data_IF_064324617693
#
_entry.id   IF_064324617693
#
_cell.length_a   1.000
_cell.length_b   1.000
_cell.length_c   1.000
_cell.angle_alpha   90.00
_cell.angle_beta   90.00
_cell.angle_gamma   90.00
#
_symmetry.space_group_name_H-M   'P 1'
#
loop_
_entity.id
_entity.type
_entity.pdbx_description
1 polymer ?
#
# COMPACT_ATOMS: atom_id res chain seq x y z
N UNK A 1 6.41 6.77 6.08
CA UNK A 1 6.62 5.74 6.37
C UNK A 1 7.89 5.58 7.18
N UNK A 2 8.32 4.33 7.80
CA UNK A 2 9.56 3.83 8.72
C UNK A 2 10.73 3.94 8.23
N UNK A 3 11.32 4.34 7.07
CA UNK A 3 12.20 4.73 6.07
C UNK A 3 12.51 6.51 6.25
N UNK A 4 11.47 7.21 7.13
CA UNK A 4 11.65 8.65 7.42
C UNK A 4 11.74 8.77 9.32
N UNK A 5 11.15 7.69 9.30
CA UNK A 5 10.73 7.62 10.71
C UNK A 5 12.17 8.60 11.81
N UNK A 6 13.66 8.19 11.23
CA UNK A 6 14.75 8.68 12.11
C UNK A 6 14.97 10.66 12.01
N UNK A 7 14.35 10.78 10.90
CA UNK A 7 14.41 11.98 10.73
C UNK A 7 13.83 12.68 12.21
N UNK A 8 12.21 11.81 12.15
CA UNK A 8 11.67 13.18 13.22
C UNK A 8 12.52 12.82 14.53
N UNK A 9 12.90 11.38 14.54
CA UNK A 9 13.27 11.17 16.01
C UNK A 9 14.52 11.92 16.16
N UNK A 10 15.70 12.19 15.03
CA UNK A 10 16.68 13.69 15.30
C UNK A 10 16.33 14.77 15.46
N UNK A 11 15.17 15.20 14.83
CA UNK A 11 14.70 16.52 14.72
C UNK A 11 14.15 16.97 16.51
N UNK A 12 13.58 16.37 17.16
CA UNK A 12 12.83 16.59 18.43
C UNK A 12 13.87 15.72 19.66
N UNK A 13 15.06 15.33 19.12
CA UNK A 13 15.91 14.77 20.47
C UNK A 13 17.64 15.25 19.75
N UNK A 14 18.22 15.02 19.25
CA UNK A 14 19.38 15.59 19.45
C UNK A 14 19.24 16.99 18.27
N UNK A 15 18.81 17.63 17.99
CA UNK A 15 18.58 19.07 17.16
C UNK A 15 17.13 19.72 17.70
N UNK A 16 16.69 18.98 18.92
CA UNK A 16 15.74 19.62 19.19
C UNK A 16 16.05 21.45 19.83
N UNK A 17 17.29 21.36 20.64
CA UNK A 17 17.89 22.70 21.24
C UNK A 17 18.69 23.19 20.36
N UNK A 18 18.74 23.16 18.99
CA UNK A 18 19.65 23.80 18.16
C UNK A 18 18.97 24.86 17.50
N UNK A 19 19.59 26.42 17.43
CA UNK A 19 19.24 27.05 17.00
C UNK A 19 18.75 27.28 15.94
N UNK A 20 17.75 27.99 16.03
CA UNK A 20 16.29 27.06 13.94
C UNK A 20 15.90 25.85 14.28
N UNK A 21 16.02 25.17 15.00
CA UNK A 21 15.15 23.84 15.09
C UNK A 21 14.30 23.55 15.61
N UNK A 22 14.12 24.45 16.77
CA UNK A 22 13.23 24.50 17.99
C UNK A 22 11.48 25.12 17.60
N UNK A 23 11.32 25.68 16.33
CA UNK A 23 10.41 25.95 15.71
C UNK A 23 9.51 25.03 14.88
N UNK A 24 10.22 24.33 13.95
CA UNK A 24 10.21 22.91 13.23
C UNK A 24 9.28 21.95 13.60
N UNK A 25 8.04 21.92 13.19
CA UNK A 25 6.99 20.79 13.35
C UNK A 25 6.76 19.31 12.74
N UNK A 26 7.24 18.24 13.18
CA UNK A 26 7.21 17.01 12.39
C UNK A 26 5.38 16.49 12.18
N UNK A 27 4.92 16.40 10.89
CA UNK A 27 4.26 15.07 10.47
C UNK A 27 5.15 14.22 9.92
N UNK A 28 4.20 13.04 10.68
CA UNK A 28 4.58 11.33 10.16
C UNK A 28 3.68 10.81 9.65
N UNK A 29 3.81 10.17 8.10
CA UNK A 29 2.84 9.84 7.33
C UNK A 29 2.88 7.98 7.64
N UNK A 30 1.62 7.33 8.17
CA UNK A 30 2.09 6.02 7.70
C UNK A 30 1.38 5.74 6.95
N UNK A 31 1.86 4.80 5.53
CA UNK A 31 1.05 4.31 4.25
C UNK A 31 0.97 2.84 4.54
N UNK A 32 1.36 2.04 5.92
CA UNK A 32 1.55 0.66 5.94
C UNK A 32 1.88 0.53 6.98
N UNK A 33 1.37 -0.03 8.26
CA UNK A 33 1.89 -0.18 9.67
C UNK A 33 2.63 -1.45 9.50
N UNK A 34 2.72 -2.82 8.39
CA UNK A 34 3.01 -3.32 8.61
C UNK A 34 4.73 -3.41 8.94
N UNK A 35 4.83 -2.38 7.78
CA UNK A 35 6.72 -2.09 7.58
C UNK A 35 7.16 -1.21 8.70
N UNK A 36 7.58 -1.54 9.79
CA UNK A 36 7.94 -0.79 11.03
C UNK A 36 9.52 -0.11 11.47
N UNK A 37 10.08 -0.96 10.58
CA UNK A 37 11.77 -0.61 11.04
C UNK A 37 12.39 -1.15 11.77
N UNK A 38 12.24 -2.46 11.94
CA UNK A 38 12.37 -3.07 13.31
C UNK A 38 14.29 -3.02 13.29
N UNK A 39 14.96 -3.24 14.31
CA UNK A 39 16.28 -3.72 14.19
C UNK A 39 16.84 -3.69 15.68
N UNK A 40 18.24 -4.41 15.86
CA UNK A 40 18.49 -4.64 17.57
C UNK A 40 18.56 -3.55 18.09
N UNK A 41 19.35 -3.76 19.26
CA UNK A 41 19.51 -2.39 20.36
C UNK A 41 21.49 -2.13 20.14
N UNK A 42 21.92 -2.99 19.47
CA UNK A 42 23.26 -2.71 19.15
C UNK A 42 23.28 -1.43 17.56
N UNK A 43 21.67 -1.39 17.08
CA UNK A 43 21.99 -0.11 16.47
C UNK A 43 21.16 1.04 17.06
N UNK A 44 20.84 1.15 18.16
CA UNK A 44 20.79 2.07 19.16
C UNK A 44 22.10 3.40 18.60
N UNK A 45 23.24 2.86 18.98
CA UNK A 45 24.37 4.34 19.14
C UNK A 45 25.36 3.60 18.26
N UNK A 46 25.48 2.49 17.83
CA UNK A 46 26.43 1.96 16.64
C UNK A 46 25.89 2.57 15.36
N UNK A 47 24.58 2.53 14.91
CA UNK A 47 24.08 2.71 12.88
C UNK A 47 23.56 3.87 13.22
N UNK A 48 22.55 4.23 14.60
CA UNK A 48 21.76 5.25 14.32
C UNK A 48 22.20 6.70 15.29
N UNK A 49 23.37 6.33 16.18
CA UNK A 49 24.10 7.78 16.46
C UNK A 49 23.18 7.90 17.74
N UNK A 50 21.84 7.49 18.58
CA UNK A 50 21.17 7.92 19.57
C UNK A 50 21.76 7.17 20.88
N UNK A 51 21.32 8.74 21.68
CA UNK A 51 21.67 8.57 22.98
C UNK A 51 20.66 7.01 23.92
N UNK A 52 21.64 6.60 24.82
CA UNK A 52 20.49 5.24 25.22
C UNK A 52 18.90 6.36 25.94
N UNK A 53 19.26 7.47 26.41
CA UNK A 53 17.95 8.16 26.90
C UNK A 53 16.83 8.35 25.99
N UNK A 54 17.02 7.59 24.79
CA UNK A 54 15.90 7.67 23.14
C UNK A 54 15.46 6.75 23.08
N UNK A 55 16.32 5.33 23.62
CA UNK A 55 15.90 3.70 23.45
C UNK A 55 14.26 3.60 23.98
N UNK A 56 13.60 4.28 24.99
CA UNK A 56 12.29 3.99 25.56
C UNK A 56 11.37 4.29 24.63
N UNK A 57 11.59 5.39 23.80
CA UNK A 57 10.59 5.81 23.00
C UNK A 57 10.64 4.87 21.44
N UNK A 58 11.80 4.03 21.43
CA UNK A 58 12.17 3.24 20.14
C UNK A 58 11.71 2.10 20.46
N UNK A 59 11.81 1.50 21.79
CA UNK A 59 11.65 0.22 22.21
C UNK A 59 10.37 -0.69 22.23
N UNK A 60 10.48 -1.39 21.48
CA UNK A 60 8.93 -2.42 21.36
C UNK A 60 9.32 -3.83 20.98
N UNK A 61 9.00 -4.58 21.85
CA UNK A 61 8.84 -6.29 21.83
C UNK A 61 10.39 -6.71 21.55
N UNK A 62 10.93 -6.28 22.38
CA UNK A 62 12.78 -6.75 22.58
C UNK A 62 13.26 -6.07 21.56
N UNK A 63 12.70 -5.44 20.29
CA UNK A 63 14.01 -4.67 19.78
C UNK A 63 13.58 -2.99 19.57
N UNK A 64 14.24 -2.19 18.79
CA UNK A 64 13.93 -0.95 18.37
C UNK A 64 13.05 -0.90 17.20
N UNK A 65 12.05 -0.02 17.07
CA UNK A 65 11.40 0.30 16.49
C UNK A 65 10.99 1.51 16.31
N UNK A 66 11.23 1.70 14.67
CA UNK A 66 11.78 3.45 13.98
C UNK A 66 10.41 3.99 14.20
N UNK A 67 9.06 3.14 13.56
CA UNK A 67 7.99 3.87 13.54
C UNK A 67 7.18 3.99 14.95
N UNK A 68 7.72 3.32 16.15
CA UNK A 68 7.02 3.59 16.84
C UNK A 68 7.67 4.83 17.78
N UNK A 69 9.45 5.02 17.46
CA UNK A 69 9.65 6.41 17.79
C UNK A 69 9.40 7.60 16.90
N UNK A 70 8.89 7.48 15.64
CA UNK A 70 8.40 8.44 14.99
C UNK A 70 6.59 8.88 15.55
N UNK A 71 6.00 7.84 15.90
CA UNK A 71 4.99 8.09 16.60
C UNK A 71 4.64 8.87 17.73
N UNK A 72 5.54 8.34 18.50
CA UNK A 72 6.17 9.18 19.79
C UNK A 72 6.67 10.72 19.93
N UNK A 73 7.38 10.82 18.99
CA UNK A 73 8.24 12.33 18.43
C UNK A 73 7.95 13.51 17.72
N UNK A 74 6.50 12.91 16.65
CA UNK A 74 5.69 13.88 15.82
C UNK A 74 5.54 14.83 16.60
N UNK A 75 5.06 16.26 15.89
CA UNK A 75 3.88 16.80 16.70
C UNK A 75 2.67 16.45 16.49
N UNK A 76 2.38 15.92 14.68
CA UNK A 76 1.38 14.51 14.43
C UNK A 76 1.49 13.77 13.68
N UNK A 77 0.63 12.96 13.37
CA UNK A 77 1.11 12.08 12.75
C UNK A 77 -0.35 11.26 11.74
N UNK A 78 -0.53 10.97 10.43
CA UNK A 78 -1.34 10.35 9.69
C UNK A 78 -1.52 9.55 9.50
N UNK A 79 -2.55 8.87 8.79
CA UNK A 79 -2.34 7.74 7.89
C UNK A 79 -3.42 7.81 6.51
N UNK A 80 -3.65 7.08 5.41
CA UNK A 80 -4.18 6.93 4.64
C UNK A 80 -5.64 6.62 4.28
N UNK A 81 -6.36 7.02 5.09
CA UNK A 81 -7.76 6.79 5.41
C UNK A 81 -8.32 7.00 6.42
N UNK A 82 -9.49 7.51 6.84
CA UNK A 82 -10.35 7.97 7.75
C UNK A 82 -10.32 6.49 8.58
N UNK A 83 -10.86 5.33 7.83
CA UNK A 83 -11.08 4.30 8.26
C UNK A 83 -9.68 3.81 8.66
N UNK A 84 -8.76 3.51 8.25
CA UNK A 84 -7.52 2.84 8.43
C UNK A 84 -6.85 3.54 9.78
N UNK A 85 -7.11 4.89 9.95
CA UNK A 85 -6.94 5.49 11.14
C UNK A 85 -7.48 4.47 12.52
N UNK A 86 -8.64 4.50 12.21
CA UNK A 86 -9.59 3.36 13.17
C UNK A 86 -9.26 1.95 13.61
N UNK A 87 -8.77 1.31 12.00
CA UNK A 87 -8.46 -0.22 12.08
C UNK A 87 -6.84 -0.18 12.73
N UNK A 88 -6.21 0.84 12.49
CA UNK A 88 -4.67 0.78 13.28
C UNK A 88 -4.64 0.64 14.59
N UNK A 89 -5.64 1.15 15.16
CA UNK A 89 -5.80 1.47 16.75
C UNK A 89 -6.32 -0.41 17.41
N UNK A 90 -6.77 -1.15 16.15
CA UNK A 90 -7.39 -2.36 16.97
C UNK A 90 -5.93 -3.29 17.09
N UNK A 91 -5.89 -3.84 17.96
CA UNK A 91 -4.96 -5.38 17.77
C UNK A 91 -4.72 -6.07 16.71
N UNK A 92 -5.59 -6.19 16.10
CA UNK A 92 -5.34 -7.29 14.46
C UNK A 92 -5.29 -6.24 13.80
N UNK A 93 -5.19 -5.02 13.19
CA UNK A 93 -4.62 -4.45 12.69
C UNK A 93 -3.45 -3.70 12.29
N UNK A 94 -2.93 -3.35 13.69
CA UNK A 94 -1.90 -2.47 14.00
C UNK A 94 -0.48 -2.97 14.39
N UNK A 95 -0.63 -4.59 14.12
CA UNK A 95 1.01 -5.38 13.84
C UNK A 95 1.77 -5.11 15.03
N UNK A 96 1.09 -5.27 16.04
CA UNK A 96 1.47 -4.63 17.33
C UNK A 96 1.82 -3.49 18.25
N UNK A 97 1.84 -2.55 17.08
CA UNK A 97 1.94 -0.77 17.63
C UNK A 97 0.61 -0.06 18.40
N UNK A 98 -0.36 -1.07 17.97
CA UNK A 98 -1.99 -0.32 19.27
C UNK A 98 -1.33 0.51 20.44
N UNK A 99 -0.96 0.35 21.26
CA UNK A 99 -0.66 0.50 22.38
C UNK A 99 -0.13 2.00 21.59
N UNK A 100 1.08 2.43 21.06
CA UNK A 100 1.93 3.74 20.82
C UNK A 100 0.64 4.24 20.45
N UNK A 101 -0.37 3.97 19.39
CA UNK A 101 -0.86 4.50 18.21
C UNK A 101 -2.06 5.05 19.61
N UNK A 102 -2.83 4.06 20.24
CA UNK A 102 -3.88 4.80 21.26
C UNK A 102 -3.44 5.47 22.33
N UNK A 103 -1.68 5.23 22.51
CA UNK A 103 -1.45 6.82 23.77
C UNK A 103 -1.13 7.72 22.78
N UNK A 104 -1.14 8.10 21.96
CA UNK A 104 -0.76 9.12 20.95
C UNK A 104 -1.99 9.53 19.93
N UNK A 105 -3.10 8.93 19.99
CA UNK A 105 -4.52 9.03 19.38
C UNK A 105 -4.80 10.47 19.14
N UNK A 106 -4.55 11.38 20.21
CA UNK A 106 -4.85 12.77 19.94
C UNK A 106 -3.89 13.80 18.82
N UNK A 107 -3.11 12.95 18.32
CA UNK A 107 -2.00 13.45 17.46
C UNK A 107 -2.17 13.22 15.92
N UNK A 108 -3.36 11.21 15.57
CA UNK A 108 -3.86 10.91 14.69
C UNK A 108 -4.53 11.76 13.69
N UNK A 109 -4.64 11.45 12.49
CA UNK A 109 -5.70 11.96 11.61
C UNK A 109 -4.92 11.29 9.96
N UNK A 110 -6.77 10.42 9.54
CA UNK A 110 -6.82 10.21 8.56
C UNK A 110 -6.87 10.43 7.32
N UNK A 111 -6.08 11.26 6.23
CA UNK A 111 -5.77 11.75 4.98
C UNK A 111 -6.38 10.81 4.09
N UNK A 112 -6.74 10.60 3.05
CA UNK A 112 -7.45 10.13 1.93
C UNK A 112 -5.92 10.68 1.05
N UNK A 113 -5.50 9.43 0.54
CA UNK A 113 -5.02 9.92 -0.98
C UNK A 113 -5.29 10.48 -2.15
N UNK A 114 -5.61 11.41 -2.52
CA UNK A 114 -5.31 12.07 -4.27
C UNK A 114 -5.13 11.51 -5.09
N UNK A 115 -6.31 11.66 -6.27
CA UNK A 115 -5.97 11.51 -7.58
C UNK A 115 -5.92 12.17 -8.38
N UNK A 116 -4.90 11.92 -9.13
CA UNK A 116 -4.20 12.63 -10.31
C UNK A 116 -5.60 13.05 -11.43
N UNK A 117 -6.26 14.19 -11.06
CA UNK A 117 -7.59 13.95 -12.65
C UNK A 117 -6.88 14.56 -13.67
N UNK A 118 -5.57 14.82 -13.86
CA UNK A 118 -4.89 14.94 -15.33
C UNK A 118 -4.06 14.00 -16.07
N UNK A 119 -3.98 13.46 -14.74
CA UNK A 119 -3.26 12.20 -15.52
C UNK A 119 -4.49 10.75 -15.96
N UNK A 120 -4.85 10.34 -14.94
CA UNK A 120 -6.05 9.49 -14.59
C UNK A 120 -7.49 10.09 -15.11
N UNK A 121 -7.45 10.64 -16.20
CA UNK A 121 -8.91 11.09 -17.13
C UNK A 121 -8.87 10.30 -18.26
N UNK A 122 -10.13 9.64 -18.64
CA UNK A 122 -10.45 9.03 -19.18
C UNK A 122 -10.58 9.26 -20.64
N UNK A 123 -10.73 11.31 -20.34
CA UNK A 123 -11.73 11.51 -21.49
C UNK A 123 -10.31 12.03 -22.47
N UNK A 124 -9.51 12.35 -21.73
CA UNK A 124 -7.86 12.80 -22.39
C UNK A 124 -7.33 12.07 -22.37
N UNK A 125 -6.58 10.55 -21.72
CA UNK A 125 -5.53 10.09 -21.70
C UNK A 125 -5.32 9.48 -22.87
N UNK A 126 -4.47 9.88 -23.38
CA UNK A 126 -4.05 9.68 -25.29
C UNK A 126 -3.28 8.03 -25.29
N UNK A 127 -3.30 7.55 -24.04
CA UNK A 127 -2.94 5.93 -24.28
C UNK A 127 -3.83 5.21 -24.44
N UNK A 128 -5.05 5.66 -24.19
CA UNK A 128 -6.38 4.47 -24.69
C UNK A 128 -6.65 4.55 -25.78
N UNK A 129 -6.90 3.26 -26.39
CA UNK A 129 -7.65 2.59 -28.13
C UNK A 129 -8.67 4.09 -27.97
N UNK A 130 -9.18 4.33 -27.71
CA UNK A 130 -10.70 4.82 -27.65
C UNK A 130 -10.76 5.79 -26.11
N UNK A 131 -11.50 7.00 -26.02
CA UNK A 131 -11.22 7.47 -25.01
C UNK A 131 -12.68 7.83 -24.69
N UNK A 132 -13.29 7.97 -23.28
CA UNK A 132 -14.61 7.07 -22.78
C UNK A 132 -14.75 8.36 -21.90
N UNK A 133 -15.82 8.67 -21.05
CA UNK A 133 -16.62 9.42 -20.47
C UNK A 133 -17.60 8.83 -19.35
N UNK A 134 -17.83 9.38 -18.37
CA UNK A 134 -19.08 9.01 -17.47
C UNK A 134 -20.49 8.88 -18.11
N UNK A 135 -20.78 9.77 -18.81
CA UNK A 135 -21.75 9.98 -19.97
C UNK A 135 -21.90 9.01 -20.85
N UNK A 136 -20.52 8.78 -21.63
CA UNK A 136 -20.38 8.00 -22.86
C UNK A 136 -19.16 6.77 -22.33
N UNK A 137 -19.77 5.95 -22.17
CA UNK A 137 -18.55 4.89 -21.93
C UNK A 137 -18.62 3.90 -23.53
N UNK A 138 -19.08 4.02 -24.65
CA UNK A 138 -18.95 3.23 -25.90
C UNK A 138 -17.36 3.30 -25.80
N UNK A 139 -16.55 3.93 -25.58
CA UNK A 139 -15.27 3.92 -25.75
C UNK A 139 -14.62 2.53 -25.09
N UNK A 140 -15.11 2.62 -23.78
CA UNK A 140 -14.74 0.99 -22.98
C UNK A 140 -14.55 -0.08 -24.01
N UNK A 141 -15.70 -0.49 -24.76
CA UNK A 141 -16.03 -1.36 -25.75
C UNK A 141 -14.99 -1.64 -26.81
N UNK A 142 -14.45 -0.20 -27.16
CA UNK A 142 -13.60 -0.45 -28.17
C UNK A 142 -12.51 -0.93 -27.69
N UNK A 143 -12.06 -0.37 -26.14
CA UNK A 143 -10.48 -0.58 -25.40
C UNK A 143 -10.60 -2.39 -24.82
N UNK A 144 -11.95 -2.98 -24.87
CA UNK A 144 -11.77 -4.22 -24.02
C UNK A 144 -11.20 -4.93 -25.24
N UNK A 145 -12.00 -4.45 -26.51
CA UNK A 145 -12.19 -5.57 -28.16
C UNK A 145 -9.71 -5.45 -28.27
N UNK A 146 -9.00 -4.52 -28.21
CA UNK A 146 -8.18 -4.09 -28.65
C UNK A 146 -7.09 -4.72 -27.61
N UNK A 147 -7.94 -4.64 -25.98
CA UNK A 147 -6.82 -5.53 -25.54
C UNK A 147 -6.89 -6.92 -25.45
N UNK A 148 -8.11 -7.05 -25.83
CA UNK A 148 -8.28 -9.32 -26.19
C UNK A 148 -7.61 -9.47 -27.06
N UNK A 149 -6.97 -8.77 -28.55
CA UNK A 149 -6.72 -8.54 -29.53
C UNK A 149 -4.94 -8.82 -28.90
N UNK A 150 -4.74 -7.52 -28.09
CA UNK A 150 -3.25 -7.73 -27.71
C UNK A 150 -2.78 -8.42 -26.96
N UNK A 151 -3.88 -9.23 -25.94
CA UNK A 151 -3.51 -10.45 -24.73
C UNK A 151 -3.57 -11.88 -25.82
N UNK A 152 -4.09 -12.00 -27.04
CA UNK A 152 -4.39 -12.62 -27.51
C UNK A 152 -5.71 -13.65 -27.08
N UNK A 153 -6.22 -12.73 -26.55
CA UNK A 153 -7.64 -13.62 -26.43
C UNK A 153 -8.93 -13.72 -27.11
N UNK A 154 -10.02 -13.94 -27.08
CA UNK A 154 -10.92 -14.06 -28.24
C UNK A 154 -11.72 -12.71 -28.28
N UNK A 155 -12.01 -12.26 -29.46
CA UNK A 155 -13.08 -10.89 -29.02
C UNK A 155 -14.03 -11.41 -28.64
N UNK A 156 -15.01 -11.39 -27.89
CA UNK A 156 -16.06 -11.42 -27.06
C UNK A 156 -16.39 -10.41 -26.47
N UNK A 157 -18.26 -10.07 -27.60
CA UNK A 157 -18.39 -8.78 -26.72
C UNK A 157 -19.37 -9.37 -25.72
N UNK A 158 -20.05 -10.22 -25.24
CA UNK A 158 -20.58 -10.62 -24.21
C UNK A 158 -20.25 -11.05 -22.67
N UNK A 159 -19.17 -11.21 -22.97
CA UNK A 159 -17.91 -11.54 -22.05
C UNK A 159 -17.30 -10.48 -20.98
N UNK A 160 -17.26 -10.34 -19.50
CA UNK A 160 -16.32 -9.40 -18.86
C UNK A 160 -15.46 -9.83 -19.00
N UNK A 161 -14.34 -9.04 -18.99
CA UNK A 161 -13.33 -8.93 -18.67
C UNK A 161 -12.93 -8.17 -17.35
N UNK A 162 -12.38 -9.01 -16.43
CA UNK A 162 -11.94 -9.02 -15.19
C UNK A 162 -10.13 -8.74 -15.25
N UNK A 163 -9.53 -7.66 -14.67
CA UNK A 163 -8.42 -7.42 -14.45
C UNK A 163 -8.19 -7.19 -12.84
N UNK A 164 -7.34 -7.68 -13.00
CA UNK A 164 -5.80 -7.72 -11.23
C UNK A 164 -4.95 -7.03 -11.53
N UNK A 165 -4.25 -5.96 -11.40
CA UNK A 165 -3.64 -5.51 -11.81
C UNK A 165 -3.31 -5.28 -10.00
N UNK A 166 -1.58 -5.73 -9.86
CA UNK A 166 -1.35 -5.57 -7.89
C UNK A 166 -0.29 -6.43 -8.17
N UNK A 167 0.52 -6.24 -7.24
CA UNK A 167 1.67 -6.60 -7.01
C UNK A 167 1.16 -8.22 -6.36
N UNK A 168 1.90 -9.26 -6.57
CA UNK A 168 0.84 -10.57 -6.51
C UNK A 168 1.81 -11.11 -4.63
N UNK A 169 1.40 -10.27 -4.07
CA UNK A 169 1.30 -10.73 -2.62
C UNK A 169 0.18 -11.29 -1.89
N UNK A 170 0.36 -11.86 -0.77
CA UNK A 170 -1.02 -11.97 0.21
C UNK A 170 -1.60 -10.84 0.69
N UNK A 171 -0.99 -9.65 0.71
CA UNK A 171 -2.14 -8.76 1.47
C UNK A 171 -2.69 -8.14 0.37
N UNK A 172 -2.81 -8.51 -1.05
CA UNK A 172 -3.91 -8.30 -2.18
C UNK A 172 -4.91 -9.04 -2.10
N UNK A 173 -5.19 -10.42 -1.41
CA UNK A 173 -6.19 -11.32 -1.01
C UNK A 173 -6.02 -11.93 -2.45
N UNK A 174 -4.92 -12.63 -2.84
CA UNK A 174 -4.78 -13.64 -4.16
C UNK A 174 -5.16 -14.97 -3.29
N UNK A 175 -5.14 -15.56 -2.01
CA UNK A 175 -5.53 -16.44 -1.62
C UNK A 175 -6.96 -16.68 -1.68
N UNK A 176 -7.99 -15.67 -1.59
CA UNK A 176 -9.58 -15.54 -1.84
C UNK A 176 -9.46 -15.79 -3.12
N UNK A 177 -8.98 -15.16 -4.61
CA UNK A 177 -8.79 -14.89 -5.87
C UNK A 177 -8.31 -16.79 -5.87
N UNK A 178 -7.28 -17.35 -5.22
CA UNK A 178 -7.35 -18.63 -6.10
C UNK A 178 -8.25 -19.63 -5.19
N UNK A 179 -8.98 -19.12 -4.48
CA UNK A 179 -9.91 -20.44 -4.01
C UNK A 179 -11.34 -20.42 -5.18
N UNK A 180 -11.40 -19.16 -5.95
CA UNK A 180 -12.98 -18.95 -7.01
C UNK A 180 -12.42 -18.73 -8.40
N UNK A 181 -11.18 -18.65 -8.33
CA UNK A 181 -11.71 -18.32 -10.14
C UNK A 181 -11.37 -19.42 -10.78
N UNK A 182 -10.89 -20.85 -10.41
CA UNK A 182 -11.02 -21.64 -11.28
C UNK A 182 -13.00 -21.82 -11.69
N UNK A 183 -14.12 -21.65 -10.62
CA UNK A 183 -15.28 -21.36 -10.98
C UNK A 183 -15.84 -20.54 -11.54
N UNK A 184 -15.65 -18.96 -11.64
CA UNK A 184 -15.63 -18.07 -12.00
C UNK A 184 -15.02 -18.41 -13.47
N UNK A 185 -13.26 -18.97 -13.87
CA UNK A 185 -13.69 -19.33 -15.23
C UNK A 185 -14.24 -20.42 -15.77
N UNK A 186 -15.11 -21.25 -15.58
CA UNK A 186 -15.94 -21.63 -16.16
C UNK A 186 -17.11 -21.50 -16.48
N UNK A 187 -17.44 -19.92 -15.77
CA UNK A 187 -18.54 -19.32 -16.51
C UNK A 187 -18.06 -18.17 -17.98
N UNK A 188 -19.13 -17.46 -18.81
CA UNK A 188 -18.52 -16.79 -19.82
C UNK A 188 -17.74 -15.34 -19.13
N UNK A 189 -16.62 -15.86 -18.72
CA UNK A 189 -15.44 -14.38 -18.61
C UNK A 189 -14.32 -14.78 -18.84
N UNK A 190 -13.90 -13.53 -18.78
CA UNK A 190 -12.04 -13.75 -19.28
C UNK A 190 -11.37 -12.57 -18.43
N UNK A 191 -10.10 -13.48 -17.67
CA UNK A 191 -9.49 -12.92 -16.29
C UNK A 191 -8.50 -12.14 -17.41
N UNK A 192 -7.56 -11.09 -16.89
CA UNK A 192 -6.51 -10.34 -16.84
C UNK A 192 -5.56 -10.20 -15.50
N UNK A 193 -4.64 -11.23 -15.51
CA UNK A 193 -3.98 -10.57 -14.13
C UNK A 193 -2.47 -10.36 -14.49
N UNK A 194 -2.20 -9.11 -14.56
CA UNK A 194 -0.89 -8.14 -14.25
C UNK A 194 -0.13 -7.93 -13.06
N UNK A 195 0.83 -8.32 -12.99
CA UNK A 195 1.76 -8.26 -11.51
C UNK A 195 2.94 -9.27 -11.70
N UNK A 196 3.62 -8.68 -10.63
CA UNK A 196 4.94 -9.06 -10.01
C UNK A 196 5.02 -9.52 -8.24
N UNK A 197 5.51 -10.56 -7.80
CA UNK A 197 5.41 -10.90 -6.61
C UNK A 197 6.00 -12.00 -6.06
N UNK A 198 5.51 -12.98 -5.24
CA UNK A 198 5.87 -14.09 -4.75
C UNK A 198 5.74 -15.34 -5.96
N UNK A 199 6.91 -15.97 -6.13
CA UNK A 199 6.81 -16.94 -6.80
C UNK A 199 5.44 -18.03 -7.07
N UNK A 200 4.98 -18.41 -5.63
CA UNK A 200 3.46 -19.05 -5.87
C UNK A 200 2.91 -18.56 -6.20
N UNK A 201 2.33 -17.17 -6.26
CA UNK A 201 1.17 -16.90 -6.76
C UNK A 201 1.63 -16.17 -8.69
N UNK A 202 2.80 -16.14 -9.31
CA UNK A 202 3.06 -15.92 -10.15
C UNK A 202 2.99 -17.41 -11.56
N UNK A 203 3.69 -18.48 -10.31
CA UNK A 203 3.76 -20.11 -11.17
C UNK A 203 1.82 -20.36 -10.93
N UNK A 204 1.23 -19.96 -9.90
CA UNK A 204 0.37 -20.41 -9.94
C UNK A 204 -0.51 -19.68 -11.37
N UNK A 205 -0.31 -18.96 -11.61
CA UNK A 205 -1.74 -17.61 -12.26
C UNK A 205 -0.80 -18.41 -13.97
N UNK A 206 0.42 -18.27 -13.95
CA UNK A 206 0.56 -18.75 -15.18
C UNK A 206 0.08 -19.88 -15.66
N UNK A 207 0.33 -20.86 -14.44
CA UNK A 207 -0.34 -22.46 -14.57
C UNK A 207 -1.93 -22.18 -15.30
N UNK A 208 -2.76 -21.43 -14.41
CA UNK A 208 -3.91 -21.14 -14.80
C UNK A 208 -4.31 -20.37 -16.33
N UNK A 209 -3.35 -19.43 -16.69
CA UNK A 209 -3.85 -19.08 -18.08
C UNK A 209 -3.25 -20.27 -19.68
N UNK A 210 -2.55 -21.05 -19.18
CA UNK A 210 -2.26 -22.20 -19.67
C UNK A 210 -2.84 -23.18 -20.10
N UNK A 211 -3.99 -23.92 -18.53
CA UNK A 211 -5.02 -24.29 -18.76
C UNK A 211 -6.11 -23.82 -19.24
N UNK A 212 -6.66 -22.25 -19.38
CA UNK A 212 -7.60 -22.03 -19.15
C UNK A 212 -7.53 -20.52 -20.60
N UNK A 213 -6.35 -21.29 -21.79
CA UNK A 213 -6.20 -20.58 -22.66
C UNK A 213 -7.40 -19.88 -23.43
N UNK A 214 -7.27 -18.85 -23.77
CA UNK A 214 -8.50 -18.24 -24.39
C UNK A 214 -9.56 -17.34 -23.14
N UNK A 215 -9.22 -17.76 -22.06
CA UNK A 215 -10.33 -17.40 -21.31
C UNK A 215 -9.23 -16.06 -20.18
N UNK A 216 -7.91 -17.03 -19.96
CA UNK A 216 -6.78 -16.22 -18.90
C UNK A 216 -5.96 -15.84 -19.58
#
# INVERSE_FOLDING_TARGET
DWQTALSVVYLKTLYANRYGYDHIKALFTIHNIEYQGKYGYDCLGDLFGLPESVKPALDYDGCLNLMKGAIQFSDRFSTVSRMYANEIKNPFFAHGLQYAICENEFKLTGILNGIDETVYNPETDEKLFRNYSADDTRGKGVCKKELQKMLGLPEKDDAPLISIISRLVPAKGLDLVKCVIEELLAENVQVVILGKGEGDYEDYFRMLADRYSGKC
#
